data_IF_245914432706
#
_entry.id   IF_245914432706
#
_cell.length_a   1.000
_cell.length_b   1.000
_cell.length_c   1.000
_cell.angle_alpha   90.00
_cell.angle_beta   90.00
_cell.angle_gamma   90.00
#
_symmetry.space_group_name_H-M   'P 1'
#
loop_
_entity.id
_entity.type
_entity.pdbx_description
1 polymer ?
#
# COMPACT_ATOMS: atom_id res chain seq x y z
N UNK A 1 3.58 24.69 3.21
CA UNK A 1 2.75 23.64 3.54
C UNK A 1 3.40 22.23 2.74
N UNK A 2 4.13 21.47 3.51
CA UNK A 2 4.39 20.27 2.54
C UNK A 2 3.23 19.49 2.15
N UNK A 3 3.13 19.44 0.94
CA UNK A 3 1.68 18.90 -0.06
C UNK A 3 2.26 17.66 0.30
N UNK A 4 0.86 17.23 1.33
CA UNK A 4 1.02 15.43 1.89
C UNK A 4 -0.11 15.21 1.26
N UNK A 5 0.18 13.99 0.66
CA UNK A 5 -0.82 13.23 -0.20
C UNK A 5 -1.52 12.53 0.99
N UNK A 6 -2.84 12.33 1.22
CA UNK A 6 -3.58 11.48 1.87
C UNK A 6 -4.81 10.71 1.66
N UNK A 7 -5.06 10.67 0.55
CA UNK A 7 -6.37 10.18 -0.17
C UNK A 7 -5.25 9.07 -1.67
N UNK A 8 -6.13 7.74 -1.68
CA UNK A 8 -5.69 7.13 -2.50
C UNK A 8 -5.39 7.61 -3.97
N UNK A 9 -6.63 8.39 -4.01
CA UNK A 9 -6.88 9.13 -5.82
C UNK A 9 -5.74 10.15 -5.85
N UNK A 10 -5.27 11.03 -4.78
CA UNK A 10 -4.01 11.99 -5.09
C UNK A 10 -3.18 10.76 -5.06
N UNK A 11 -2.21 10.18 -4.63
CA UNK A 11 -1.71 9.07 -4.85
C UNK A 11 -1.89 8.40 -6.48
N UNK A 12 -2.60 8.04 -7.11
CA UNK A 12 -3.27 7.39 -8.00
C UNK A 12 -2.86 8.22 -9.08
N UNK A 13 -3.22 9.60 -9.29
CA UNK A 13 -3.16 10.22 -10.10
C UNK A 13 -1.82 10.70 -10.32
N UNK A 14 -0.64 10.45 -9.45
CA UNK A 14 0.54 11.06 -9.21
C UNK A 14 1.57 9.66 -9.79
N UNK A 15 1.12 8.44 -9.27
CA UNK A 15 1.79 6.86 -10.00
C UNK A 15 1.21 7.03 -11.47
N UNK A 16 0.00 7.09 -11.74
CA UNK A 16 0.08 7.76 -13.16
C UNK A 16 0.50 8.37 -14.36
N UNK A 17 0.74 9.33 -13.67
CA UNK A 17 1.78 10.55 -14.48
C UNK A 17 3.15 10.03 -14.43
N UNK A 18 3.50 8.95 -13.77
CA UNK A 18 5.20 8.52 -13.76
C UNK A 18 4.90 7.72 -14.74
N UNK A 19 5.94 8.31 -15.46
CA UNK A 19 6.05 7.28 -17.09
C UNK A 19 7.04 6.20 -16.96
N UNK A 20 8.24 6.87 -16.15
CA UNK A 20 8.89 5.81 -16.04
C UNK A 20 8.66 4.67 -15.28
N UNK A 21 9.21 3.37 -15.53
CA UNK A 21 8.60 2.17 -14.93
C UNK A 21 10.31 2.17 -14.08
N UNK A 22 10.28 2.27 -12.23
CA UNK A 22 11.28 1.90 -11.77
C UNK A 22 10.37 0.93 -10.26
N UNK A 23 11.17 0.42 -9.62
CA UNK A 23 11.01 -0.16 -8.42
C UNK A 23 9.94 0.46 -7.49
N UNK A 24 9.95 2.04 -7.30
CA UNK A 24 9.34 2.40 -6.35
C UNK A 24 7.72 2.64 -6.91
N UNK A 25 7.77 2.95 -8.02
CA UNK A 25 6.77 2.78 -8.94
C UNK A 25 5.71 1.50 -8.72
N UNK A 26 6.96 0.36 -9.26
CA UNK A 26 5.78 -0.75 -8.54
C UNK A 26 5.00 -1.16 -7.36
N UNK A 27 6.22 -0.46 -6.24
CA UNK A 27 5.70 -0.72 -5.27
C UNK A 27 4.62 0.32 -4.60
N UNK A 28 4.48 1.33 -5.29
CA UNK A 28 3.44 2.30 -5.09
C UNK A 28 1.88 1.55 -5.83
N UNK A 29 1.96 1.30 -6.96
CA UNK A 29 1.14 0.44 -7.66
C UNK A 29 0.52 -0.80 -6.94
N UNK A 30 1.15 -1.53 -6.33
CA UNK A 30 1.11 -2.69 -5.55
C UNK A 30 -0.01 -2.27 -4.25
N UNK A 31 0.73 -1.18 -3.50
CA UNK A 31 -0.35 -0.40 -2.16
C UNK A 31 -1.68 0.33 -2.76
N UNK A 32 -1.59 0.98 -4.11
CA UNK A 32 -2.98 1.12 -4.83
C UNK A 32 -3.50 -0.14 -4.78
N UNK A 33 -3.38 -1.08 -5.46
CA UNK A 33 -3.62 -2.83 -5.77
C UNK A 33 -4.27 -2.87 -4.28
N UNK A 34 -3.85 -2.96 -3.33
CA UNK A 34 -4.01 -3.69 -2.45
C UNK A 34 -5.50 -2.67 -1.00
N UNK A 35 -5.31 -1.18 -1.76
CA UNK A 35 -6.41 -0.22 -1.45
C UNK A 35 -7.53 -1.09 -2.14
N UNK A 36 -7.70 -0.96 -2.97
CA UNK A 36 -8.62 -1.32 -4.16
C UNK A 36 -9.76 -2.40 -3.70
N UNK A 37 -8.72 -3.57 -3.05
CA UNK A 37 -8.65 -4.98 -3.24
C UNK A 37 -9.72 -4.77 -1.74
N UNK A 38 -9.70 -3.97 -0.76
CA UNK A 38 -9.80 -3.85 0.37
C UNK A 38 -11.56 -3.79 0.44
N UNK A 39 -12.15 -4.86 0.98
CA UNK A 39 -13.74 -4.70 1.37
C UNK A 39 -14.47 -3.47 1.80
N UNK A 40 -14.44 -2.05 1.71
CA UNK A 40 -15.04 -0.55 2.32
C UNK A 40 -15.26 0.08 1.35
N UNK A 41 -16.81 0.62 1.63
CA UNK A 41 -17.43 1.22 0.50
C UNK A 41 -16.24 2.29 1.26
N UNK A 42 -16.09 3.42 0.40
CA UNK A 42 -15.86 4.81 0.33
C UNK A 42 -13.95 5.11 1.42
N UNK A 43 -13.05 4.11 1.67
CA UNK A 43 -12.44 3.65 2.35
C UNK A 43 -11.05 4.88 1.49
N UNK A 44 -10.80 6.29 1.82
CA UNK A 44 -10.54 6.83 0.63
C UNK A 44 -9.06 7.56 0.87
N UNK A 45 -9.10 7.49 2.52
CA UNK A 45 -7.98 7.71 3.29
C UNK A 45 -6.91 6.72 3.64
N UNK A 46 -5.44 7.24 3.17
CA UNK A 46 -4.32 6.50 3.46
C UNK A 46 -4.14 6.04 4.25
N UNK A 47 -4.53 6.97 5.40
CA UNK A 47 -4.31 6.34 6.94
C UNK A 47 -5.23 5.44 7.94
N UNK A 48 -6.89 5.67 7.23
CA UNK A 48 -7.76 4.62 7.33
C UNK A 48 -7.70 3.58 7.15
N UNK A 49 -6.71 3.36 5.59
CA UNK A 49 -6.54 2.01 5.42
C UNK A 49 -5.49 1.39 6.18
N UNK A 50 -4.57 1.65 6.34
CA UNK A 50 -3.71 1.44 7.05
C UNK A 50 -4.21 0.99 8.62
N UNK A 51 -4.64 1.26 9.36
CA UNK A 51 -5.31 1.46 10.21
C UNK A 51 -6.24 -0.31 10.49
N UNK A 52 -7.05 -0.13 9.23
CA UNK A 52 -8.10 -1.39 9.20
C UNK A 52 -7.07 -2.41 8.74
N UNK A 53 -6.28 -2.53 8.11
CA UNK A 53 -5.10 -3.90 7.32
C UNK A 53 -4.00 -3.98 8.46
N UNK A 54 -3.81 -2.98 9.38
CA UNK A 54 -3.33 -3.76 10.22
C UNK A 54 -3.74 -3.81 11.70
N UNK A 55 -5.39 -3.50 11.81
CA UNK A 55 -6.12 -3.98 12.79
C UNK A 55 -6.74 -5.68 12.73
N UNK A 56 -7.07 -6.13 11.01
CA UNK A 56 -7.22 -6.98 10.50
C UNK A 56 -6.16 -8.30 10.82
N UNK A 57 -5.07 -7.96 10.19
CA UNK A 57 -3.70 -8.49 9.76
C UNK A 57 -2.66 -8.66 10.88
N UNK A 58 -2.61 -7.50 11.41
CA UNK A 58 -1.70 -7.28 13.30
C UNK A 58 -0.50 -6.38 12.77
N UNK A 59 -0.48 -5.76 14.09
CA UNK A 59 0.73 -4.75 13.89
C UNK A 59 2.04 -5.08 15.03
N UNK A 60 2.79 -5.03 14.54
CA UNK A 60 3.40 -4.43 13.34
C UNK A 60 2.35 -5.79 11.99
N UNK A 61 2.50 -5.05 10.90
CA UNK A 61 1.98 -6.10 9.33
C UNK A 61 3.53 -6.63 9.07
N UNK A 62 3.42 -7.92 9.28
CA UNK A 62 4.51 -8.83 8.52
C UNK A 62 3.83 -9.87 7.51
N UNK A 63 4.99 -9.92 6.68
CA UNK A 63 4.64 -11.62 6.25
C UNK A 63 4.36 -12.79 6.55
N UNK A 64 4.48 -12.98 7.54
CA UNK A 64 3.95 -14.32 8.45
C UNK A 64 2.41 -14.03 8.91
N UNK A 65 2.58 -12.72 9.46
CA UNK A 65 1.15 -12.45 9.85
C UNK A 65 -0.39 -12.10 8.58
N UNK A 66 0.29 -11.91 7.37
CA UNK A 66 -0.64 -11.99 6.04
C UNK A 66 -1.32 -13.30 6.09
N UNK A 67 0.10 -14.07 5.58
CA UNK A 67 0.00 -15.40 5.59
C UNK A 67 -0.69 -16.23 7.04
N UNK A 68 -0.32 -15.99 8.05
CA UNK A 68 -1.35 -16.79 8.94
C UNK A 68 -2.83 -16.32 8.68
N UNK A 69 -3.31 -15.24 8.54
CA UNK A 69 -4.91 -14.80 8.36
C UNK A 69 -5.23 -15.81 7.01
N UNK A 70 -4.09 -15.20 5.82
CA UNK A 70 -4.83 -16.07 4.39
C UNK A 70 -5.45 -17.24 4.64
N UNK A 71 -4.53 -18.48 5.08
CA UNK A 71 -4.54 -19.85 5.45
C UNK A 71 -5.97 -19.91 6.48
N UNK A 72 -6.66 -19.17 7.12
CA UNK A 72 -7.49 -19.18 7.98
C UNK A 72 -9.30 -18.81 8.06
N UNK A 73 -9.23 -18.03 6.93
CA UNK A 73 -10.89 -17.29 6.61
C UNK A 73 -11.09 -17.59 5.53
N UNK A 74 -11.79 -18.16 4.73
CA UNK A 74 -12.60 -18.32 3.40
C UNK A 74 -13.99 -17.65 3.69
N UNK A 75 -14.22 -16.69 3.02
CA UNK A 75 -15.95 -16.47 2.82
C UNK A 75 -15.60 -14.68 1.14
N UNK A 76 -16.69 -14.67 1.34
CA UNK A 76 -16.53 -14.08 -0.02
C UNK A 76 -16.15 -12.51 0.53
N UNK A 77 -16.16 -11.85 1.52
CA UNK A 77 -15.47 -10.60 2.21
C UNK A 77 -14.02 -11.05 2.17
N UNK A 78 -13.67 -12.05 3.01
CA UNK A 78 -11.99 -12.57 3.02
C UNK A 78 -12.00 -12.67 1.72
N UNK A 79 -12.23 -12.93 0.49
CA UNK A 79 -11.72 -13.24 -0.76
C UNK A 79 -11.16 -11.79 -1.12
N UNK A 80 -11.51 -10.60 -1.11
CA UNK A 80 -10.97 -9.28 -1.62
C UNK A 80 -10.04 -8.88 -0.18
N UNK A 81 -10.10 -9.19 0.75
CA UNK A 81 -9.25 -9.26 1.93
C UNK A 81 -7.61 -10.44 1.83
N UNK A 82 -7.81 -11.23 1.25
CA UNK A 82 -6.93 -12.56 0.71
C UNK A 82 -6.13 -11.61 -0.12
N UNK A 83 -6.87 -10.98 -1.71
CA UNK A 83 -6.28 -10.38 -2.66
C UNK A 83 -5.41 -8.84 -1.51
N UNK A 84 -5.96 -8.26 -1.18
CA UNK A 84 -5.35 -6.57 -0.51
C UNK A 84 -4.15 -7.25 0.13
N UNK A 85 -4.60 -8.19 0.92
CA UNK A 85 -3.18 -8.72 1.88
C UNK A 85 -1.81 -9.86 0.78
N UNK A 86 -2.47 -10.33 -0.74
CA UNK A 86 -1.00 -10.86 -1.26
C UNK A 86 -0.50 -9.51 -1.65
N UNK A 87 -1.27 -8.55 -2.18
CA UNK A 87 -0.45 -6.88 -2.41
C UNK A 87 0.34 -6.78 -1.94
N UNK A 88 0.00 -6.45 -0.62
CA UNK A 88 0.53 -6.33 0.56
C UNK A 88 1.76 -6.94 0.68
N UNK A 89 1.83 -8.07 0.78
CA UNK A 89 2.96 -9.10 0.65
C UNK A 89 3.91 -8.80 -0.14
N UNK A 90 3.72 -8.95 -1.68
CA UNK A 90 3.97 -8.72 -2.83
C UNK A 90 4.76 -7.37 -2.69
N UNK A 91 3.99 -6.17 -2.15
CA UNK A 91 4.84 -5.08 -1.45
C UNK A 91 6.52 -5.03 -0.63
N UNK A 92 5.83 -5.80 0.25
CA UNK A 92 7.07 -6.23 0.73
C UNK A 92 8.05 -6.89 0.60
N UNK A 93 7.64 -8.16 -0.31
CA UNK A 93 8.55 -9.09 -0.53
C UNK A 93 9.89 -7.79 -1.75
N UNK A 94 9.33 -7.16 -2.61
CA UNK A 94 9.55 -5.75 -3.47
C UNK A 94 10.65 -5.47 -2.85
N UNK A 95 9.92 -4.44 -1.78
CA UNK A 95 10.77 -3.81 -1.17
C UNK A 95 12.35 -3.96 -0.34
N UNK A 96 11.99 -5.17 -0.28
CA UNK A 96 12.79 -5.77 0.75
C UNK A 96 13.94 -6.53 -0.48
N UNK A 97 13.80 -6.88 -1.45
CA UNK A 97 14.39 -6.66 -2.55
C UNK A 97 15.56 -5.71 -3.38
N UNK A 98 14.94 -4.52 -3.15
CA UNK A 98 15.22 -3.46 -3.91
C UNK A 98 15.70 -2.29 -2.76
N UNK A 99 15.65 -2.62 -1.80
CA UNK A 99 15.35 -1.05 -0.63
C UNK A 99 15.90 -1.75 0.65
N UNK A 100 16.10 -3.31 0.59
CA UNK A 100 16.32 -3.80 1.96
C UNK A 100 15.53 -2.85 2.97
N UNK A 101 14.29 -2.80 3.17
CA UNK A 101 12.98 -2.45 3.40
C UNK A 101 11.71 -3.48 4.18
N UNK A 102 11.37 -3.90 4.92
CA UNK A 102 10.71 -4.92 5.47
C UNK A 102 9.46 -4.27 5.83
N UNK A 103 9.77 -2.80 6.74
CA UNK A 103 8.86 -2.31 7.78
C UNK A 103 7.59 -1.88 6.80
N UNK A 104 6.34 -2.23 7.00
CA UNK A 104 4.87 -1.56 6.24
C UNK A 104 5.29 -0.33 6.64
N UNK A 105 5.08 0.32 7.32
CA UNK A 105 4.73 1.62 7.73
C UNK A 105 5.81 2.78 7.22
N UNK A 106 7.09 2.29 7.35
CA UNK A 106 8.26 2.87 6.67
C UNK A 106 8.23 2.89 4.89
N UNK A 107 7.75 1.51 4.40
CA UNK A 107 7.39 1.66 2.69
C UNK A 107 6.66 2.67 2.27
N UNK A 108 5.41 2.75 2.83
CA UNK A 108 4.11 3.28 2.79
C UNK A 108 4.35 4.84 2.93
N UNK A 109 5.63 5.21 4.22
CA UNK A 109 5.87 6.63 4.39
C UNK A 109 7.01 6.74 3.08
N UNK A 110 7.82 5.96 2.83
CA UNK A 110 8.52 6.23 1.53
C UNK A 110 8.20 6.44 0.55
N UNK A 111 7.23 5.77 0.14
CA UNK A 111 6.30 5.92 -1.18
C UNK A 111 5.80 7.45 -1.10
N UNK A 112 5.14 7.75 0.19
CA UNK A 112 4.42 8.96 0.07
C UNK A 112 5.50 10.40 0.09
N UNK A 113 6.92 10.35 0.70
CA UNK A 113 7.61 10.94 0.43
C UNK A 113 8.21 11.35 -1.07
N UNK A 114 8.24 10.16 -1.76
CA UNK A 114 8.23 10.03 -3.14
C UNK A 114 7.77 10.88 -4.11
N UNK A 115 6.64 10.36 -3.73
CA UNK A 115 5.51 11.07 -4.70
C UNK A 115 4.77 12.58 -4.30
N UNK A 116 5.15 13.10 -3.15
CA UNK A 116 5.29 14.33 -2.65
C UNK A 116 6.52 15.25 -2.50
N UNK A 117 7.48 14.88 -3.07
CA UNK A 117 8.84 15.36 -4.05
C UNK A 117 8.08 16.13 -5.66
N UNK A 118 7.73 14.87 -6.11
CA UNK A 118 7.27 15.19 -7.34
C UNK A 118 5.96 16.18 -7.47
N UNK A 119 5.32 15.99 -6.64
CA UNK A 119 4.64 17.41 -7.07
C UNK A 119 5.12 18.84 -6.82
N UNK A 120 5.78 19.09 -5.85
CA UNK A 120 6.76 20.26 -6.29
C UNK A 120 7.53 20.66 -7.17
N UNK A 121 7.92 19.93 -7.84
CA UNK A 121 8.66 19.63 -9.17
C UNK A 121 7.93 19.66 -10.30
N UNK A 122 7.07 20.04 -10.43
CA UNK A 122 5.87 20.51 -11.46
C UNK A 122 5.86 21.89 -11.90
N UNK A 123 6.47 22.29 -12.96
CA UNK A 123 6.74 23.55 -13.40
C UNK A 123 5.33 24.65 -12.98
#
# INVERSE_FOLDING_TARGET
>A
MENKITTNLELYDLVELHTTSNKIKQIAELFLTAMNDWPTFNLNEITDFIKEVKEYFGSPLTLEKIDAKNRNEIDEVNFWRIESGSSIAEMIELSKLYFNETDFDKIVSDILIYYSKKEISKP
#
